data_IF_222749969506
#
_entry.id   IF_222749969506
#
_cell.length_a   1.000
_cell.length_b   1.000
_cell.length_c   1.000
_cell.angle_alpha   90.00
_cell.angle_beta   90.00
_cell.angle_gamma   90.00
#
_symmetry.space_group_name_H-M   'P 1'
#
loop_
_entity.id
_entity.type
_entity.pdbx_description
1 polymer ?
#
# COMPACT_ATOMS: atom_id res chain seq x y z
N UNK A 1 25.65 2.08 -12.49
CA UNK A 1 24.63 1.85 -11.71
C UNK A 1 24.37 -0.12 -11.84
N UNK A 2 25.38 -0.77 -11.37
CA UNK A 2 25.83 -1.98 -12.52
C UNK A 2 25.27 -3.07 -11.41
N UNK A 3 25.01 -2.71 -9.96
CA UNK A 3 25.02 -4.04 -9.45
C UNK A 3 23.41 -4.84 -9.23
N UNK A 4 22.47 -4.19 -9.81
CA UNK A 4 21.15 -4.39 -9.93
C UNK A 4 20.45 -5.06 -11.50
N UNK A 5 21.45 -5.46 -11.96
CA UNK A 5 20.99 -6.71 -13.42
C UNK A 5 20.51 -7.84 -12.88
N UNK A 6 19.03 -7.99 -12.50
CA UNK A 6 17.98 -8.55 -12.15
C UNK A 6 16.94 -7.32 -13.06
N UNK A 7 16.84 -7.69 -14.43
CA UNK A 7 16.50 -6.69 -15.23
C UNK A 7 14.78 -6.76 -15.32
N UNK A 8 14.33 -8.18 -14.81
CA UNK A 8 12.93 -8.37 -14.50
C UNK A 8 12.64 -7.90 -12.90
N UNK A 9 13.25 -7.49 -12.11
CA UNK A 9 12.72 -7.36 -10.95
C UNK A 9 12.84 -6.13 -10.97
N UNK A 10 13.46 -5.01 -11.50
CA UNK A 10 13.52 -3.65 -10.82
C UNK A 10 12.35 -3.02 -12.16
N UNK A 11 11.50 -2.82 -11.75
CA UNK A 11 10.19 -2.19 -12.11
C UNK A 11 9.87 -1.09 -12.39
N UNK A 12 10.58 -0.06 -11.85
CA UNK A 12 10.32 1.51 -12.06
C UNK A 12 11.50 2.19 -11.09
N UNK A 13 11.44 3.27 -11.52
CA UNK A 13 13.18 4.56 -10.85
C UNK A 13 12.82 5.60 -11.13
N UNK A 14 11.59 5.87 -10.13
CA UNK A 14 10.82 7.21 -10.10
C UNK A 14 11.46 8.39 -9.55
N UNK A 15 11.60 9.74 -10.16
CA UNK A 15 11.52 11.07 -9.64
C UNK A 15 10.09 12.18 -9.46
N UNK A 16 10.48 12.26 -7.97
CA UNK A 16 9.35 13.31 -7.95
C UNK A 16 10.18 14.72 -6.87
N UNK A 17 10.19 15.35 -7.78
CA UNK A 17 11.12 16.92 -7.55
C UNK A 17 12.50 16.37 -7.19
N UNK A 18 13.00 16.57 -6.34
CA UNK A 18 14.14 15.75 -5.80
C UNK A 18 14.55 14.69 -5.09
N UNK A 19 13.20 13.62 -5.01
CA UNK A 19 12.96 12.83 -4.27
C UNK A 19 13.26 11.60 -5.01
N UNK A 20 13.61 10.48 -4.96
CA UNK A 20 13.51 9.27 -5.66
C UNK A 20 13.20 8.02 -5.31
N UNK A 21 12.51 7.41 -5.90
CA UNK A 21 11.59 5.71 -5.31
C UNK A 21 11.81 4.82 -6.48
N UNK A 22 11.97 3.75 -6.13
CA UNK A 22 12.84 2.26 -6.45
C UNK A 22 11.63 1.48 -6.53
N UNK A 23 10.82 0.95 -7.30
CA UNK A 23 9.69 -0.05 -7.74
C UNK A 23 10.31 -1.31 -7.90
N UNK A 24 9.68 -2.35 -7.38
CA UNK A 24 10.40 -3.62 -7.03
C UNK A 24 9.28 -4.77 -7.04
N UNK A 25 9.23 -5.95 -7.90
CA UNK A 25 8.23 -7.01 -8.36
C UNK A 25 8.89 -7.38 -9.95
N UNK A 26 8.40 -8.97 -9.66
CA UNK A 26 8.28 -9.82 -10.85
C UNK A 26 7.25 -9.84 -11.37
N UNK A 27 7.28 -9.99 -13.17
CA UNK A 27 5.84 -10.21 -13.89
C UNK A 27 5.08 -10.98 -13.14
N UNK A 28 5.36 -12.31 -12.56
CA UNK A 28 4.91 -13.16 -11.88
C UNK A 28 4.09 -12.29 -10.91
N UNK A 29 4.57 -11.75 -9.52
CA UNK A 29 4.04 -11.04 -8.56
C UNK A 29 2.99 -10.41 -9.31
N UNK A 30 3.39 -9.36 -10.26
CA UNK A 30 2.35 -8.52 -11.20
C UNK A 30 1.00 -9.72 -11.58
N UNK A 31 1.57 -10.23 -12.23
CA UNK A 31 0.41 -11.15 -12.52
C UNK A 31 -0.81 -11.67 -11.40
N UNK A 32 0.08 -12.27 -10.15
CA UNK A 32 -1.19 -12.15 -8.92
C UNK A 32 -1.61 -10.95 -8.69
N UNK A 33 -1.05 -10.28 -8.30
CA UNK A 33 -1.34 -8.95 -8.10
C UNK A 33 -2.59 -7.81 -8.52
N UNK A 34 -2.78 -7.65 -10.21
CA UNK A 34 -3.63 -8.00 -10.98
C UNK A 34 -4.64 -8.41 -10.61
N UNK A 35 -4.82 -9.89 -10.34
CA UNK A 35 -6.03 -10.93 -10.57
C UNK A 35 -6.74 -10.68 -8.58
N UNK A 36 -5.93 -10.17 -7.60
CA UNK A 36 -6.16 -9.92 -6.44
C UNK A 36 -7.28 -8.68 -6.27
N UNK A 37 -8.28 -9.09 -5.59
CA UNK A 37 -9.43 -8.16 -5.08
C UNK A 37 -9.04 -7.38 -3.87
N UNK A 38 -8.22 -7.72 -3.02
CA UNK A 38 -7.91 -6.96 -1.98
C UNK A 38 -6.42 -6.94 -1.92
N UNK A 39 -5.76 -5.65 -1.66
CA UNK A 39 -4.57 -5.61 -1.62
C UNK A 39 -4.29 -4.53 -0.32
N UNK A 40 -2.88 -5.02 0.59
CA UNK A 40 -2.43 -4.48 1.92
C UNK A 40 -1.44 -4.22 1.74
N UNK A 41 -1.29 -2.58 1.97
CA UNK A 41 -0.53 -1.58 1.89
C UNK A 41 0.20 -2.09 3.15
N UNK A 42 2.05 -2.10 3.69
CA UNK A 42 2.82 -2.15 4.61
C UNK A 42 3.81 -0.85 4.15
N UNK A 43 3.67 0.14 5.38
CA UNK A 43 4.95 1.18 5.63
C UNK A 43 5.73 0.45 6.61
N UNK A 44 7.07 0.20 6.28
CA UNK A 44 8.36 -0.14 7.05
C UNK A 44 9.33 1.00 7.34
N UNK A 45 9.62 1.64 8.50
CA UNK A 45 10.25 2.66 8.52
C UNK A 45 11.84 2.43 9.13
N UNK A 46 11.69 1.26 10.02
CA UNK A 46 13.07 1.05 11.38
C UNK A 46 13.87 0.10 10.20
N UNK A 47 13.49 -0.63 8.98
CA UNK A 47 14.50 -1.50 8.38
C UNK A 47 14.49 -0.86 7.29
N UNK A 48 15.15 0.27 6.93
CA UNK A 48 15.81 0.88 5.99
C UNK A 48 17.31 1.65 5.62
N UNK A 49 17.45 1.01 4.46
CA UNK A 49 19.32 1.75 4.31
C UNK A 49 19.25 2.95 5.23
N UNK A 50 20.51 3.37 5.66
CA UNK A 50 20.62 4.83 6.66
C UNK A 50 20.62 6.28 5.77
N UNK A 51 21.03 5.65 4.50
CA UNK A 51 20.62 6.92 3.38
C UNK A 51 19.39 6.92 3.13
N UNK A 52 17.84 6.33 3.41
CA UNK A 52 16.57 6.78 3.50
C UNK A 52 16.12 7.48 4.44
N UNK A 53 17.09 7.18 5.63
CA UNK A 53 16.69 7.82 7.26
C UNK A 53 17.15 9.60 6.80
N UNK A 54 15.87 10.07 7.22
CA UNK A 54 14.98 9.61 8.31
C UNK A 54 13.53 9.73 7.60
N UNK A 55 13.47 10.37 6.62
CA UNK A 55 11.99 10.52 5.75
C UNK A 55 11.99 9.46 5.04
N UNK A 56 12.44 8.33 4.41
CA UNK A 56 12.14 7.41 3.70
C UNK A 56 11.83 6.28 4.18
N UNK A 57 10.99 5.27 3.31
CA UNK A 57 10.60 3.77 3.92
C UNK A 57 10.55 2.45 3.46
N UNK A 58 10.80 1.34 3.47
CA UNK A 58 10.27 0.17 2.54
C UNK A 58 9.13 0.21 2.47
N UNK A 59 8.32 0.42 1.39
CA UNK A 59 6.70 0.25 1.46
C UNK A 59 6.79 -1.01 0.41
N UNK A 60 5.48 -1.76 0.57
CA UNK A 60 5.30 -2.99 0.30
C UNK A 60 3.68 -3.14 -0.10
N UNK A 61 3.36 -3.73 -0.94
CA UNK A 61 2.05 -4.13 -1.74
C UNK A 61 2.25 -6.15 -1.15
N UNK A 62 1.07 -5.92 -1.16
CA UNK A 62 0.75 -7.80 -0.49
C UNK A 62 -0.80 -8.10 -0.64
N UNK A 63 -1.02 -9.50 -1.22
CA UNK A 63 -2.16 -10.40 -1.48
C UNK A 63 -2.10 -11.41 -1.19
N UNK A 64 -3.20 -11.70 -0.76
CA UNK A 64 -3.71 -13.33 -0.39
C UNK A 64 -3.72 -13.99 -1.47
N UNK A 65 -2.59 -15.36 -1.46
CA UNK A 65 -2.66 -16.62 -2.60
C UNK A 65 -3.14 -17.49 -1.72
N UNK A 66 -4.25 -18.12 -2.67
CA UNK A 66 -4.73 -19.74 -2.39
C UNK A 66 -3.95 -20.97 -2.75
N UNK A 67 -3.40 -21.78 -2.15
CA UNK A 67 -2.76 -22.91 -2.93
C UNK A 67 -3.35 -23.81 -1.58
N UNK A 68 -3.63 -25.17 -2.13
CA UNK A 68 -4.30 -26.37 -1.41
C UNK A 68 -5.09 -25.97 -0.16
N UNK A 69 -6.15 -25.10 -0.24
CA UNK A 69 -7.04 -25.22 0.33
C UNK A 69 -6.96 -24.08 1.36
N UNK A 70 -5.33 -23.50 1.20
CA UNK A 70 -4.73 -22.84 2.40
C UNK A 70 -4.40 -21.35 1.73
N UNK A 71 -5.07 -20.41 2.27
CA UNK A 71 -5.30 -18.87 2.11
C UNK A 71 -3.70 -18.26 3.00
N UNK A 72 -2.40 -17.52 1.97
CA UNK A 72 -1.60 -16.81 2.77
C UNK A 72 -1.01 -16.03 1.93
N UNK A 73 -0.56 -15.00 2.92
CA UNK A 73 -0.47 -13.53 2.52
C UNK A 73 0.96 -13.39 2.26
N UNK A 74 1.17 -12.88 0.67
CA UNK A 74 2.74 -12.56 0.59
C UNK A 74 2.71 -10.87 0.01
N UNK A 75 4.18 -10.82 0.45
CA UNK A 75 4.36 -9.44 -0.40
C UNK A 75 4.70 -9.50 -2.19
N UNK A 76 4.26 -8.51 -2.41
CA UNK A 76 3.82 -9.10 -3.96
C UNK A 76 4.84 -7.64 -5.13
N UNK A 77 5.01 -6.73 -3.96
CA UNK A 77 5.61 -5.32 -4.84
C UNK A 77 6.51 -4.65 -3.37
N UNK A 78 7.38 -4.39 -4.19
CA UNK A 78 8.19 -3.41 -2.55
C UNK A 78 9.07 -2.00 -3.44
N UNK A 79 9.21 -1.00 -2.72
CA UNK A 79 9.35 0.13 -3.12
C UNK A 79 10.33 0.85 -1.88
N UNK A 80 11.18 1.24 -2.14
CA UNK A 80 12.32 1.84 -1.56
C UNK A 80 11.68 3.82 -1.84
N UNK A 81 11.10 4.35 -0.82
CA UNK A 81 10.72 5.36 -1.31
C UNK A 81 11.28 6.72 0.20
N UNK A 82 12.56 7.34 -0.80
CA UNK A 82 13.16 8.84 -0.05
C UNK A 82 11.98 9.48 0.89
N UNK A 83 10.84 9.56 0.36
CA UNK A 83 10.11 10.47 0.99
C UNK A 83 8.92 9.64 0.89
N UNK A 84 7.90 10.00 1.79
CA UNK A 84 6.27 9.72 2.19
C UNK A 84 5.48 10.60 2.26
N UNK A 85 5.43 11.49 1.02
CA UNK A 85 4.01 13.03 0.65
C UNK A 85 3.46 12.03 -0.29
N UNK A 86 1.86 12.40 -0.14
CA UNK A 86 1.05 12.11 -1.28
C UNK A 86 1.39 12.35 -2.96
N UNK A 87 2.41 13.21 -3.28
CA UNK A 87 2.63 12.98 -4.01
C UNK A 87 3.56 11.74 -4.94
N UNK A 88 4.09 11.13 -4.36
CA UNK A 88 5.29 10.13 -3.91
C UNK A 88 4.76 8.92 -4.15
N UNK A 89 3.76 8.89 -2.90
CA UNK A 89 2.47 7.89 -3.08
C UNK A 89 1.84 7.55 -4.51
N UNK A 90 1.27 8.40 -5.00
CA UNK A 90 1.11 8.86 -6.35
C UNK A 90 1.78 8.04 -7.70
N UNK A 91 2.87 8.67 -7.46
CA UNK A 91 3.91 8.19 -8.85
C UNK A 91 4.17 6.93 -8.34
N UNK A 92 4.69 6.29 -7.59
CA UNK A 92 4.50 5.02 -6.91
C UNK A 92 3.47 4.23 -7.60
N UNK A 93 2.28 4.28 -7.50
CA UNK A 93 0.81 3.84 -7.40
C UNK A 93 0.77 3.53 -8.94
N UNK A 94 0.74 5.11 -9.38
CA UNK A 94 0.89 5.19 -11.02
C UNK A 94 1.72 4.27 -11.66
N UNK A 95 3.20 3.94 -11.47
CA UNK A 95 4.02 3.52 -11.91
C UNK A 95 3.38 1.55 -11.92
N UNK A 96 3.17 1.67 -10.84
CA UNK A 96 2.50 0.10 -10.59
C UNK A 96 0.99 -0.16 -11.72
N UNK A 97 -0.01 0.85 -11.73
CA UNK A 97 -1.06 0.48 -12.68
C UNK A 97 -0.21 0.53 -13.84
N UNK A 98 0.61 1.14 -13.85
CA UNK A 98 0.63 1.63 -15.84
C UNK A 98 1.73 -0.23 -16.45
N UNK A 99 2.24 -0.73 -14.93
CA UNK A 99 2.14 -2.30 -15.31
C UNK A 99 1.19 -3.38 -15.47
N UNK A 100 -0.09 -2.79 -14.84
CA UNK A 100 -1.18 -3.81 -14.81
C UNK A 100 -2.53 -3.36 -16.11
N UNK A 101 -2.91 -4.24 -16.92
CA UNK A 101 -3.61 -4.18 -17.50
C UNK A 101 -5.30 -3.83 -17.28
N UNK A 102 -5.50 -4.48 -16.25
CA UNK A 102 -7.02 -4.04 -15.65
C UNK A 102 -7.29 -5.23 -14.15
N UNK A 103 -6.39 -4.35 -13.22
CA UNK A 103 -6.79 -4.87 -12.15
C UNK A 103 -7.82 -5.10 -11.33
N UNK A 104 -8.23 -5.99 -11.13
CA UNK A 104 -9.74 -6.48 -10.26
C UNK A 104 -9.81 -6.06 -8.72
N UNK A 105 -8.80 -4.67 -8.18
CA UNK A 105 -8.63 -4.56 -6.75
C UNK A 105 -10.04 -3.14 -6.37
N UNK A 106 -10.46 -4.15 -5.65
CA UNK A 106 -11.90 -3.80 -5.14
C UNK A 106 -11.82 -3.00 -3.85
N UNK A 107 -10.48 -3.36 -3.11
CA UNK A 107 -10.37 -3.05 -0.99
C UNK A 107 -8.80 -3.04 -1.28
N UNK A 108 -8.25 -1.61 -0.53
CA UNK A 108 -6.85 -1.58 -0.37
C UNK A 108 -7.45 -1.18 1.17
N UNK A 109 -6.58 -1.98 1.89
CA UNK A 109 -6.25 -1.85 3.39
C UNK A 109 -4.62 -1.43 3.80
N UNK A 110 -5.00 0.17 4.37
CA UNK A 110 -3.49 0.33 4.26
C UNK A 110 -3.38 0.89 5.72
N UNK A 111 -1.89 1.14 6.56
CA UNK A 111 -2.06 1.79 7.60
C UNK A 111 -2.76 3.56 7.46
N UNK A 112 -3.00 4.13 8.71
CA UNK A 112 -3.62 5.37 8.70
C UNK A 112 -2.32 6.62 8.55
N UNK A 113 -1.58 6.06 7.56
CA UNK A 113 -0.84 7.13 6.83
C UNK A 113 -1.56 8.40 5.70
N UNK A 114 -1.60 9.15 6.15
CA UNK A 114 -2.71 10.16 5.48
C UNK A 114 -2.10 10.68 3.94
N UNK A 115 -0.51 10.38 3.47
CA UNK A 115 -0.24 10.38 2.68
C UNK A 115 -0.85 9.62 1.51
N UNK A 116 -0.23 8.10 2.24
CA UNK A 116 -1.10 7.16 1.27
C UNK A 116 -2.30 7.23 1.14
N UNK A 117 -3.09 7.45 2.40
CA UNK A 117 -4.63 7.03 2.04
C UNK A 117 -5.12 8.21 0.93
N UNK A 118 -4.80 9.61 1.20
CA UNK A 118 -4.84 10.56 -0.19
C UNK A 118 -4.67 10.23 -1.64
N UNK A 119 -3.43 9.62 -1.72
CA UNK A 119 -2.95 8.87 -2.71
C UNK A 119 -3.22 7.81 -3.50
N UNK A 120 -4.06 6.55 -2.49
CA UNK A 120 -4.95 5.69 -3.03
C UNK A 120 -6.38 6.25 -3.27
N UNK A 121 -7.14 7.09 -2.62
CA UNK A 121 -7.98 7.72 -2.88
C UNK A 121 -8.13 8.57 -4.59
N UNK A 122 -7.13 9.29 -4.34
CA UNK A 122 -6.81 9.81 -5.91
C UNK A 122 -6.55 8.97 -6.99
N UNK A 123 -5.94 7.85 -6.73
CA UNK A 123 -5.26 6.45 -8.09
C UNK A 123 -6.46 5.55 -8.28
N UNK A 124 -7.32 5.60 -7.41
CA UNK A 124 -8.20 4.10 -7.36
C UNK A 124 -9.60 4.63 -6.75
N UNK A 125 -10.14 5.74 -7.34
CA UNK A 125 -11.25 6.12 -6.96
C UNK A 125 -12.69 5.43 -7.08
N UNK A 126 -12.57 4.48 -7.35
CA UNK A 126 -13.32 2.92 -6.84
C UNK A 126 -13.37 1.79 -5.92
N UNK A 127 -12.32 1.84 -5.12
CA UNK A 127 -12.23 1.18 -4.33
C UNK A 127 -12.13 1.59 -3.07
N UNK A 128 -12.47 0.39 -2.26
CA UNK A 128 -12.70 0.63 -0.66
C UNK A 128 -11.60 0.41 0.08
N UNK A 129 -11.81 1.66 0.74
CA UNK A 129 -9.94 1.69 1.61
C UNK A 129 -10.65 1.38 2.98
N UNK A 130 -9.81 0.49 3.40
CA UNK A 130 -10.01 0.28 5.29
C UNK A 130 -8.56 0.20 5.72
N UNK A 131 -8.39 0.80 7.51
CA UNK A 131 -7.45 0.96 7.84
C UNK A 131 -7.21 -0.31 8.63
N UNK A 132 -5.88 -0.45 8.57
CA UNK A 132 -4.86 -1.47 9.52
C UNK A 132 -5.40 -1.48 11.08
N UNK A 133 -5.86 -2.31 11.75
CA UNK A 133 -6.09 -2.08 13.34
C UNK A 133 -4.95 -2.73 13.79
N UNK A 134 -4.16 -3.15 13.65
CA UNK A 134 -2.42 -3.62 14.05
C UNK A 134 -1.71 -2.77 14.52
N UNK A 135 -1.47 -1.44 14.22
CA UNK A 135 -1.08 -0.51 14.76
C UNK A 135 -1.56 0.82 14.64
N UNK A 136 -2.70 0.98 16.14
CA UNK A 136 -3.58 2.06 16.96
C UNK A 136 -2.39 3.13 17.56
N UNK A 137 -1.77 3.40 16.81
CA UNK A 137 -1.15 4.69 17.37
C UNK A 137 -1.81 5.65 18.06
N UNK A 138 -1.60 6.63 18.81
CA UNK A 138 -2.18 7.53 19.51
C UNK A 138 -2.46 8.79 18.18
N UNK A 139 -1.59 8.92 17.37
CA UNK A 139 -1.71 9.87 15.89
C UNK A 139 -2.93 9.27 14.89
N UNK A 140 -2.66 8.13 14.88
CA UNK A 140 -4.02 7.38 14.19
C UNK A 140 -5.29 7.24 14.60
N UNK A 141 -5.14 7.03 15.87
CA UNK A 141 -6.26 7.62 16.76
C UNK A 141 -7.16 9.19 16.93
N UNK A 142 -6.25 9.86 16.69
CA UNK A 142 -6.44 11.31 16.75
C UNK A 142 -6.94 11.54 15.20
N UNK A 143 -6.13 11.33 14.36
CA UNK A 143 -6.73 11.74 12.31
C UNK A 143 -8.06 10.77 12.69
N UNK A 144 -7.88 9.48 13.24
CA UNK A 144 -9.63 8.87 12.96
C UNK A 144 -10.47 9.56 13.72
N UNK A 145 -10.55 10.31 14.75
CA UNK A 145 -11.32 10.91 15.48
C UNK A 145 -11.55 12.14 14.74
N UNK A 146 -10.85 13.01 13.98
CA UNK A 146 -11.07 14.54 13.58
C UNK A 146 -11.66 14.33 12.06
N UNK A 147 -11.23 12.78 11.64
CA UNK A 147 -11.77 13.00 10.08
C UNK A 147 -12.99 11.39 9.78
N UNK A 148 -13.47 10.79 10.66
CA UNK A 148 -14.69 10.34 11.04
C UNK A 148 -16.05 10.99 10.77
N UNK A 149 -15.87 11.89 11.01
CA UNK A 149 -17.15 12.66 10.72
C UNK A 149 -16.98 13.41 9.09
N UNK A 150 -15.27 13.62 8.60
CA UNK A 150 -15.83 13.93 7.24
C UNK A 150 -15.50 12.55 6.45
N UNK A 151 -15.22 11.64 6.67
CA UNK A 151 -15.19 10.04 6.30
C UNK A 151 -16.59 8.83 5.84
N UNK A 152 -17.90 9.77 6.82
CA UNK A 152 -19.33 8.78 6.55
C UNK A 152 -19.30 7.97 7.40
N UNK A 153 -18.36 7.33 7.85
CA UNK A 153 -18.55 5.51 8.15
C UNK A 153 -17.99 5.64 9.96
N UNK A 154 -19.29 4.82 10.79
CA UNK A 154 -19.20 4.62 12.17
C UNK A 154 -18.33 3.51 11.99
N UNK A 155 -16.68 3.58 12.68
CA UNK A 155 -16.49 2.66 12.68
C UNK A 155 -16.34 1.17 13.48
N UNK A 156 -16.91 0.16 12.55
CA UNK A 156 -17.48 -1.30 12.69
C UNK A 156 -15.36 -2.38 12.29
N UNK A 157 -15.55 -2.58 13.71
CA UNK A 157 -14.24 -3.27 14.04
C UNK A 157 -14.78 -5.01 13.05
N UNK A 158 -14.45 -5.09 11.94
CA UNK A 158 -15.25 -6.42 11.66
C UNK A 158 -13.27 -7.29 11.61
N UNK A 159 -13.46 -8.56 11.97
CA UNK A 159 -12.26 -9.51 12.15
C UNK A 159 -13.30 -10.85 11.29
N UNK A 160 -12.51 -11.07 10.57
CA UNK A 160 -12.33 -12.08 9.14
C UNK A 160 -11.81 -13.21 10.12
N UNK A 161 -12.63 -13.76 9.38
CA UNK A 161 -12.15 -15.62 9.44
C UNK A 161 -10.90 -15.91 9.55
N UNK A 162 -9.76 -15.32 8.98
CA UNK A 162 -8.25 -15.37 8.88
C UNK A 162 -7.41 -14.86 10.54
N UNK A 163 -8.13 -14.07 11.54
CA UNK A 163 -7.92 -13.57 12.35
C UNK A 163 -7.09 -12.40 12.33
N UNK A 164 -7.33 -11.75 11.48
CA UNK A 164 -7.09 -10.23 11.20
C UNK A 164 -7.82 -8.93 11.77
N UNK A 165 -7.84 -8.32 12.51
CA UNK A 165 -8.78 -7.17 13.29
C UNK A 165 -8.68 -6.03 12.11
N UNK A 166 -9.87 -5.51 11.12
CA UNK A 166 -9.57 -4.46 10.46
C UNK A 166 -10.50 -2.95 11.32
N UNK A 167 -10.44 -1.86 11.06
CA UNK A 167 -11.51 -0.84 11.13
C UNK A 167 -11.66 -0.57 9.76
N UNK A 168 -13.02 -1.08 9.70
CA UNK A 168 -13.45 -0.55 7.79
C UNK A 168 -14.37 1.09 8.60
N UNK A 169 -13.06 1.94 8.18
CA UNK A 169 -13.84 3.39 7.69
C UNK A 169 -14.34 3.15 5.95
N UNK A 170 -15.56 2.84 5.90
CA UNK A 170 -16.38 2.82 4.48
C UNK A 170 -16.27 4.64 4.57
N UNK A 171 -15.52 5.02 3.07
CA UNK A 171 -15.37 5.97 2.62
C UNK A 171 -16.46 6.03 1.32
N UNK A 172 -17.68 5.54 1.47
CA UNK A 172 -19.05 5.90 0.72
C UNK A 172 -19.93 6.42 1.77
N UNK A 173 -19.46 7.93 1.90
CA UNK A 173 -20.53 8.72 2.21
C UNK A 173 -19.32 10.05 2.34
#
# INVERSE_FOLDING_TARGET
>A
MDFLQCQEFLMANLRVGEERHLVFATEHQLDILQRAKRWFVDGTFKIVPPFLKPNGQLMSIHAFVQKDGKSMQFPLLFALMSRRRKEDYIEVFRAVLERLENPLVEMVTADFEAGAWQAIREVFPAVVIRGCAFRMDPRAAAWLGENISAAGGDPLLHQTADGLAFLAVDSRT
#
